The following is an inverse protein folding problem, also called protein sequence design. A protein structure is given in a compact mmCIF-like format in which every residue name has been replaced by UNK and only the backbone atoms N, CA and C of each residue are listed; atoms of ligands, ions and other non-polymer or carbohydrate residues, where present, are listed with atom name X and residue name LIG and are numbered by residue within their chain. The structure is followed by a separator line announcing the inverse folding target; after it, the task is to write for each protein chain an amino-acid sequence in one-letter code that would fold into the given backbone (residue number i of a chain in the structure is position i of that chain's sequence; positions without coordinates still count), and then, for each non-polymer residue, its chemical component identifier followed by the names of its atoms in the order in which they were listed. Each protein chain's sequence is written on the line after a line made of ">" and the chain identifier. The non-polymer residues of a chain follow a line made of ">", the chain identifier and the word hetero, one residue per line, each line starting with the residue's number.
data_IF_119857530455
#
_entry.id   IF_119857530455
#
_cell.length_a   1.000
_cell.length_b   1.000
_cell.length_c   1.000
_cell.angle_alpha   90.00
_cell.angle_beta   90.00
_cell.angle_gamma   90.00
#
_symmetry.space_group_name_H-M   'P 1'
#
loop_
_entity.id
_entity.type
_entity.pdbx_description
1 polymer ?
#
# COMPACT_ATOMS: atom_id res chain seq x y z
N UNK A 1 17.06 -58.67 15.54
CA UNK A 1 15.85 -58.30 16.02
C UNK A 1 15.69 -56.55 16.35
N UNK A 2 16.34 -56.23 17.09
CA UNK A 2 16.76 -54.48 17.28
C UNK A 2 17.29 -53.82 16.10
N UNK A 3 18.10 -54.34 15.28
CA UNK A 3 18.10 -53.13 13.98
C UNK A 3 16.78 -53.12 12.95
N UNK A 4 15.98 -54.11 13.15
CA UNK A 4 14.98 -54.06 12.42
C UNK A 4 14.10 -52.89 12.91
N UNK A 5 13.69 -52.59 13.88
CA UNK A 5 13.16 -51.67 15.17
C UNK A 5 13.42 -50.14 14.83
N UNK A 6 15.00 -50.31 15.22
CA UNK A 6 15.67 -49.31 15.01
C UNK A 6 15.53 -48.47 13.26
N UNK A 7 15.43 -48.97 12.79
CA UNK A 7 15.14 -48.84 11.24
C UNK A 7 13.80 -48.36 11.14
N UNK A 8 12.31 -49.12 11.36
CA UNK A 8 11.22 -48.32 11.28
C UNK A 8 11.27 -47.12 11.73
N UNK A 9 11.89 -47.06 13.42
CA UNK A 9 11.31 -45.58 14.18
C UNK A 9 12.65 -44.90 13.26
N UNK A 10 13.02 -44.58 13.00
CA UNK A 10 14.22 -43.86 12.04
C UNK A 10 13.27 -43.68 10.66
N UNK A 11 12.64 -44.43 10.02
CA UNK A 11 11.72 -44.15 9.03
C UNK A 11 10.59 -43.08 9.64
N UNK A 12 9.73 -43.79 10.19
CA UNK A 12 8.97 -42.94 11.03
C UNK A 12 9.30 -41.65 11.95
N UNK A 13 10.11 -41.15 11.84
CA UNK A 13 10.32 -39.84 12.75
C UNK A 13 10.79 -39.10 11.64
N UNK A 14 11.47 -39.18 10.08
CA UNK A 14 12.01 -39.04 9.11
C UNK A 14 10.31 -38.46 8.19
N UNK A 15 9.59 -39.33 8.63
CA UNK A 15 8.41 -38.85 7.79
C UNK A 15 7.38 -38.37 8.78
N UNK A 16 7.65 -38.23 10.00
CA UNK A 16 6.68 -37.30 10.80
C UNK A 16 7.40 -35.67 10.79
N UNK A 17 8.91 -35.49 10.54
CA UNK A 17 9.33 -34.74 10.76
C UNK A 17 9.07 -33.95 9.32
N UNK A 18 8.88 -34.81 8.31
CA UNK A 18 8.81 -34.28 6.70
C UNK A 18 7.43 -33.88 6.35
N UNK A 19 6.35 -34.65 7.23
CA UNK A 19 4.86 -33.94 7.29
C UNK A 19 4.60 -32.73 7.69
N UNK A 20 5.24 -32.48 9.29
CA UNK A 20 5.64 -31.39 9.93
C UNK A 20 5.82 -30.08 9.48
N UNK A 21 7.18 -30.46 9.11
CA UNK A 21 7.93 -29.43 8.04
C UNK A 21 7.31 -29.06 6.81
N UNK A 22 5.98 -29.58 6.24
CA UNK A 22 5.53 -29.05 5.03
C UNK A 22 4.46 -28.41 5.15
N UNK A 23 3.16 -28.93 6.16
CA UNK A 23 2.61 -28.24 7.50
C UNK A 23 2.72 -26.70 7.85
N UNK A 24 4.02 -26.68 8.11
CA UNK A 24 4.27 -24.94 8.42
C UNK A 24 4.97 -24.50 7.32
N UNK A 25 5.11 -24.97 6.35
CA UNK A 25 6.02 -24.09 5.28
C UNK A 25 4.52 -23.18 4.67
N UNK A 26 3.25 -24.24 4.23
CA UNK A 26 2.32 -23.75 3.75
C UNK A 26 1.52 -22.67 4.73
N UNK A 27 1.68 -23.54 6.03
CA UNK A 27 0.58 -21.64 6.81
C UNK A 27 1.56 -20.35 7.10
N UNK A 28 2.87 -20.83 6.92
CA UNK A 28 3.68 -19.63 6.71
C UNK A 28 3.25 -18.78 5.91
N UNK A 29 3.20 -18.99 4.27
CA UNK A 29 2.97 -18.36 3.62
C UNK A 29 1.46 -17.34 3.48
N UNK A 30 0.97 -18.10 3.95
CA UNK A 30 -0.55 -17.94 4.03
C UNK A 30 -0.81 -16.48 5.33
N UNK A 31 0.00 -17.04 5.94
CA UNK A 31 -0.02 -16.01 7.30
C UNK A 31 1.34 -14.71 7.09
N UNK A 32 2.37 -14.99 6.53
CA UNK A 32 2.87 -13.72 5.62
C UNK A 32 2.42 -13.06 5.12
N UNK A 33 1.26 -13.78 3.62
CA UNK A 33 0.63 -12.76 2.72
C UNK A 33 -1.14 -12.38 3.32
N UNK A 34 -1.29 -13.19 4.53
CA UNK A 34 -2.30 -12.29 5.29
C UNK A 34 -1.90 -10.68 6.14
N UNK A 35 -0.83 -11.32 6.64
CA UNK A 35 -0.33 -9.93 7.64
C UNK A 35 0.10 -8.71 6.65
N UNK A 36 1.03 -9.12 5.15
CA UNK A 36 1.37 -7.91 4.20
C UNK A 36 0.01 -7.54 3.50
N UNK A 37 -1.00 -8.04 3.45
CA UNK A 37 -2.02 -7.55 3.25
C UNK A 37 -3.39 -6.50 4.16
N UNK A 38 -3.02 -6.99 5.53
CA UNK A 38 -3.55 -6.22 6.36
C UNK A 38 -2.71 -5.15 6.96
N UNK A 39 -1.01 -4.94 6.67
CA UNK A 39 0.11 -3.91 7.24
C UNK A 39 -0.96 -3.03 5.97
N UNK A 40 -0.67 -3.58 4.19
CA UNK A 40 -0.96 -2.08 3.16
C UNK A 40 -2.49 -1.11 3.09
N UNK A 41 -3.57 -2.65 3.70
CA UNK A 41 -4.53 -1.82 3.98
C UNK A 41 -4.86 -0.79 5.00
N UNK A 42 -3.78 -0.91 6.43
CA UNK A 42 -3.62 0.18 7.72
C UNK A 42 -2.97 0.96 6.79
N UNK A 43 -1.49 0.89 6.41
CA UNK A 43 -1.06 1.84 5.82
C UNK A 43 -2.27 2.80 4.67
N UNK A 44 -2.35 1.99 3.76
CA UNK A 44 -3.49 3.02 3.24
C UNK A 44 -4.63 3.69 3.57
N UNK A 45 -5.26 3.03 4.67
CA UNK A 45 -6.30 3.65 5.31
C UNK A 45 -5.86 4.97 6.24
N UNK A 46 -4.56 4.39 7.04
CA UNK A 46 -4.31 5.66 7.97
C UNK A 46 -3.59 7.04 7.06
N UNK A 47 -3.43 6.80 5.56
CA UNK A 47 -3.13 8.26 5.01
C UNK A 47 -3.90 8.64 4.23
N UNK A 48 -5.35 7.91 3.91
CA UNK A 48 -6.75 8.58 3.78
C UNK A 48 -7.30 9.00 4.96
N UNK A 49 -7.32 8.34 5.67
CA UNK A 49 -8.06 9.26 7.28
C UNK A 49 -7.11 10.67 7.57
N UNK A 50 -5.63 10.31 6.74
CA UNK A 50 -4.70 11.83 6.88
C UNK A 50 -5.46 13.12 6.25
N UNK A 51 -5.72 12.31 5.27
CA UNK A 51 -6.46 13.25 4.10
C UNK A 51 -7.36 13.84 3.99
N UNK A 52 -8.53 13.18 5.06
CA UNK A 52 -9.57 13.60 5.25
C UNK A 52 -9.87 14.29 6.53
N UNK A 53 -8.99 14.23 7.74
CA UNK A 53 -8.64 15.35 9.00
C UNK A 53 -8.04 16.29 8.27
N UNK A 54 -6.94 16.44 7.56
CA UNK A 54 -6.25 17.48 6.82
C UNK A 54 -7.28 18.47 6.27
N UNK A 55 -8.23 17.97 5.52
CA UNK A 55 -8.58 18.44 4.47
C UNK A 55 -10.34 19.24 5.20
N UNK A 56 -10.79 18.59 6.21
CA UNK A 56 -11.96 19.01 6.96
C UNK A 56 -11.73 20.21 8.07
N UNK A 57 -10.30 19.53 8.48
CA UNK A 57 -9.97 20.26 10.31
C UNK A 57 -9.01 21.16 9.44
N UNK A 58 -8.21 21.53 8.54
CA UNK A 58 -7.26 22.83 8.12
C UNK A 58 -7.85 23.39 7.03
N UNK A 59 -8.03 22.62 6.07
CA UNK A 59 -8.12 23.24 4.09
C UNK A 59 -9.83 23.84 4.76
N UNK A 60 -10.94 22.97 4.85
CA UNK A 60 -12.33 23.94 4.87
C UNK A 60 -12.26 24.77 6.06
N UNK A 61 -11.56 24.96 6.62
CA UNK A 61 -12.12 25.99 8.19
C UNK A 61 -10.87 27.30 7.62
N UNK A 62 -9.86 26.99 7.41
CA UNK A 62 -8.89 28.55 6.60
C UNK A 62 -9.26 28.93 4.97
N UNK A 63 -10.24 27.52 4.11
CA UNK A 63 -10.84 27.94 2.94
C UNK A 63 -11.55 29.26 3.07
N UNK A 64 -12.37 29.87 4.20
CA UNK A 64 -12.97 30.90 5.00
C UNK A 64 -12.32 32.34 4.80
N UNK A 65 -10.95 32.20 5.14
CA UNK A 65 -10.30 33.11 5.04
C UNK A 65 -9.19 33.63 4.06
N UNK A 66 -9.66 34.78 3.35
CA UNK A 66 -9.33 35.62 2.18
C UNK A 66 -7.13 35.85 2.04
N UNK A 67 -6.96 35.50 3.81
CA UNK A 67 -5.57 35.83 3.63
C UNK A 67 -4.48 34.48 3.29
N UNK A 68 -5.56 33.35 3.26
CA UNK A 68 -4.87 32.17 3.19
C UNK A 68 -4.98 31.41 1.91
N UNK A 69 -3.51 31.15 0.98
CA UNK A 69 -3.97 30.48 -0.15
C UNK A 69 -3.54 29.06 -0.28
N UNK A 70 -5.08 28.09 -0.78
CA UNK A 70 -4.58 26.72 -0.82
C UNK A 70 -4.32 26.81 -2.48
N UNK A 71 -2.92 26.20 -2.27
CA UNK A 71 -2.36 25.42 -3.86
C UNK A 71 -1.55 25.03 -4.50
N UNK A 72 -1.28 24.04 -5.11
CA UNK A 72 -0.59 22.94 -5.62
C UNK A 72 0.77 23.51 -5.49
N UNK A 73 1.45 24.87 -5.54
CA UNK A 73 2.56 25.75 -5.53
C UNK A 73 2.75 26.39 -4.05
N UNK A 74 2.27 25.46 -3.45
CA UNK A 74 2.48 26.39 -1.44
C UNK A 74 3.39 26.88 -1.68
N UNK A 75 4.39 25.94 -1.46
CA UNK A 75 5.87 25.97 -1.55
C UNK A 75 6.56 27.89 -1.54
N UNK A 76 5.95 28.41 -2.62
CA UNK A 76 6.37 29.75 -4.04
C UNK A 76 5.19 30.60 -2.91
N UNK A 77 4.29 30.68 -1.92
CA UNK A 77 3.07 31.53 -1.84
C UNK A 77 3.36 31.40 -0.42
N UNK A 78 3.55 32.78 0.37
CA UNK A 78 3.62 32.99 1.52
C UNK A 78 2.34 33.04 2.49
N UNK A 79 2.39 32.22 3.29
CA UNK A 79 1.00 31.95 3.72
C UNK A 79 0.41 30.54 3.23
N UNK A 80 1.01 29.96 2.13
CA UNK A 80 0.09 29.08 1.34
C UNK A 80 0.45 28.12 1.66
N UNK A 81 -0.99 27.18 1.93
CA UNK A 81 -0.77 25.85 2.83
C UNK A 81 -1.09 24.70 1.14
N UNK A 82 -0.71 23.50 1.15
CA UNK A 82 -1.14 22.30 0.04
C UNK A 82 -2.38 21.91 0.16
N UNK A 83 -2.56 22.12 -0.97
CA UNK A 83 -4.19 21.26 -1.47
C UNK A 83 -3.85 19.70 -0.71
N UNK A 84 -4.92 18.84 -0.24
CA UNK A 84 -4.92 17.67 0.31
C UNK A 84 -4.47 16.53 -0.58
N UNK A 85 -4.78 16.68 -2.17
CA UNK A 85 -4.28 15.72 -3.12
C UNK A 85 -2.52 16.17 -2.97
N UNK A 86 -2.32 17.06 -3.11
CA UNK A 86 -0.39 17.75 -2.86
C UNK A 86 -0.10 17.04 -1.69
N UNK A 87 -0.89 17.52 -0.76
CA UNK A 87 -0.27 16.92 0.93
C UNK A 87 -0.43 15.39 0.83
N UNK A 88 -1.03 14.67 0.32
CA UNK A 88 -1.06 13.23 0.30
C UNK A 88 0.16 12.80 -0.27
N UNK A 89 0.18 13.13 -1.54
CA UNK A 89 1.21 13.37 -2.79
C UNK A 89 3.10 13.06 -1.58
N UNK A 90 2.73 14.40 -1.46
CA UNK A 90 4.42 14.49 -0.50
C UNK A 90 4.59 13.78 0.50
N UNK A 91 3.46 13.28 1.55
CA UNK A 91 3.47 12.29 2.23
C UNK A 91 3.50 11.03 2.25
N UNK A 92 2.85 10.69 1.02
CA UNK A 92 3.19 9.25 0.23
C UNK A 92 5.34 9.08 -0.16
N UNK A 93 5.50 10.48 -0.86
CA UNK A 93 6.86 10.20 -1.04
C UNK A 93 7.56 10.36 0.38
N UNK A 94 7.26 11.19 1.28
CA UNK A 94 8.26 10.71 2.12
C UNK A 94 8.42 9.48 2.74
N UNK A 95 6.85 8.84 3.14
CA UNK A 95 7.46 7.73 3.72
C UNK A 95 7.64 6.85 2.76
N UNK A 96 7.77 6.43 1.60
CA UNK A 96 8.22 5.59 0.06
C UNK A 96 10.16 5.92 0.40
N UNK A 97 10.69 7.49 0.90
CA UNK A 97 11.88 7.45 1.55
C UNK A 97 12.32 6.85 2.76
N UNK A 98 11.99 6.76 3.89
CA UNK A 98 11.91 6.64 4.87
C UNK A 98 11.81 5.34 5.23
N UNK A 99 10.57 4.66 4.48
CA UNK A 99 10.43 3.50 5.44
C UNK A 99 10.86 2.21 3.88
N UNK A 100 11.92 1.39 4.35
CA UNK A 100 12.39 0.35 3.58
C UNK A 100 11.09 -0.55 3.31
N UNK A 101 11.29 -0.91 2.33
CA UNK A 101 9.83 -2.11 1.91
C UNK A 101 8.60 -1.57 1.66
N UNK A 102 8.18 0.05 1.80
CA UNK A 102 7.00 0.24 1.54
C UNK A 102 6.90 1.81 0.56
N UNK A 103 5.90 1.37 -0.09
CA UNK A 103 5.87 2.38 -1.65
C UNK A 103 4.00 2.89 -1.06
N UNK A 104 3.81 4.57 -1.32
CA UNK A 104 2.36 4.99 -1.14
C UNK A 104 2.72 6.06 -1.99
N UNK A 105 1.98 5.79 -3.33
CA UNK A 105 1.72 6.65 -4.24
C UNK A 105 -0.10 7.46 -4.80
N UNK A 106 0.13 7.99 -4.41
CA UNK A 106 -1.77 8.87 -5.36
C UNK A 106 -1.51 8.92 -6.90
N UNK A 107 -2.09 8.62 -7.41
CA UNK A 107 -2.44 8.94 -8.68
C UNK A 107 -3.74 8.90 -9.41
N UNK A 108 -4.01 9.34 -10.69
CA UNK A 108 -5.33 9.99 -11.10
C UNK A 108 -5.09 9.74 -12.97
N UNK A 109 -6.22 9.18 -13.38
CA UNK A 109 -6.75 9.58 -14.93
C UNK A 109 -5.90 11.29 -14.94
N UNK A 110 -6.64 12.29 -14.32
CA UNK A 110 -6.31 13.79 -14.09
C UNK A 110 -5.17 13.94 -13.51
N UNK A 111 -3.59 13.71 -13.82
CA UNK A 111 -3.01 14.38 -12.94
C UNK A 111 -2.56 15.83 -13.07
N UNK A 112 -1.80 15.89 -11.92
CA UNK A 112 -1.64 17.62 -11.94
C UNK A 112 -0.48 18.01 -13.34
N UNK A 113 -0.77 19.19 -13.89
CA UNK A 113 0.27 19.79 -14.89
C UNK A 113 1.84 19.93 -14.81
N UNK A 114 1.78 19.33 -13.68
CA UNK A 114 3.38 19.77 -13.49
C UNK A 114 3.82 17.99 -12.91
N UNK A 115 2.98 17.24 -12.96
CA UNK A 115 3.21 15.82 -12.51
C UNK A 115 1.99 14.63 -13.79
N UNK A 116 1.89 15.23 -14.79
CA UNK A 116 2.05 14.56 -16.14
C UNK A 116 2.43 12.86 -16.28
N UNK A 117 3.69 13.30 -16.09
CA UNK A 117 4.28 12.18 -16.23
C UNK A 117 4.43 11.16 -14.92
N UNK A 118 3.92 11.37 -13.91
CA UNK A 118 4.52 10.96 -12.28
C UNK A 118 3.14 10.44 -11.66
N UNK A 119 2.07 11.43 -11.96
CA UNK A 119 0.67 11.74 -11.59
C UNK A 119 -0.26 10.73 -11.88
N UNK A 120 -0.17 10.32 -13.09
CA UNK A 120 -0.80 8.90 -13.89
C UNK A 120 -0.40 7.07 -13.42
N UNK A 121 -1.04 6.39 -14.09
CA UNK A 121 -1.38 4.70 -13.65
C UNK A 121 0.71 4.85 -14.41
N UNK A 122 1.66 4.37 -13.58
CA UNK A 122 2.88 3.85 -13.86
C UNK A 122 3.26 2.61 -14.32
N UNK A 123 2.23 1.42 -14.00
CA UNK A 123 2.00 0.37 -14.65
C UNK A 123 0.64 -0.56 -14.72
N UNK A 124 1.04 -1.67 -14.97
CA UNK A 124 -0.28 -2.25 -14.95
C UNK A 124 -1.37 -2.67 -14.17
N UNK A 125 -0.78 -2.87 -12.74
CA UNK A 125 -1.71 -2.53 -11.61
C UNK A 125 -2.31 -1.08 -11.47
N UNK A 126 -1.81 -0.34 -11.83
CA UNK A 126 -2.11 0.85 -11.04
C UNK A 126 -3.40 0.89 -12.52
N UNK A 127 -3.10 1.35 -13.28
CA UNK A 127 -3.91 1.04 -14.78
C UNK A 127 -5.18 0.44 -14.47
N UNK A 128 -5.08 -1.48 -13.97
CA UNK A 128 -6.26 -2.15 -13.42
C UNK A 128 -6.57 -1.90 -12.31
N UNK A 129 -6.31 -0.69 -11.19
CA UNK A 129 -6.70 -0.65 -9.96
C UNK A 129 -7.73 0.37 -10.28
N UNK A 130 -7.00 1.21 -11.26
CA UNK A 130 -8.12 2.80 -11.85
C UNK A 130 -9.13 2.22 -12.27
N UNK A 131 -9.13 1.59 -13.08
CA UNK A 131 -10.46 1.04 -13.95
C UNK A 131 -11.25 0.41 -12.52
N UNK A 132 -10.87 -0.83 -12.51
CA UNK A 132 -11.81 -1.57 -10.88
C UNK A 132 -12.25 -0.58 -10.15
N UNK A 133 -11.72 0.58 -9.53
CA UNK A 133 -12.17 1.57 -8.12
C UNK A 133 -13.03 2.30 -9.18
N UNK A 134 -12.90 2.59 -10.14
CA UNK A 134 -13.82 3.57 -11.09
C UNK A 134 -15.35 3.22 -11.18
N UNK A 135 -15.27 1.88 -10.96
CA UNK A 135 -16.49 1.01 -11.07
C UNK A 135 -17.13 0.64 -9.66
N UNK A 136 -16.12 0.28 -8.62
CA UNK A 136 -16.21 0.18 -7.02
C UNK A 136 -15.60 0.78 -6.19
N UNK A 137 -16.15 2.02 -6.55
CA UNK A 137 -15.41 3.05 -5.04
C UNK A 137 -15.41 2.04 -3.59
N UNK A 138 -16.10 1.93 -3.37
CA UNK A 138 -16.04 0.82 -2.25
C UNK A 138 -15.28 0.20 -1.68
N UNK A 139 -14.84 -0.52 -2.52
CA UNK A 139 -13.83 -1.87 -2.72
C UNK A 139 -12.69 -1.47 -2.49
N UNK A 140 -11.82 -2.41 -2.38
CA UNK A 140 -10.36 -2.44 -2.15
C UNK A 140 -9.79 -3.04 -3.18
N UNK A 141 -8.78 -3.06 -4.25
CA UNK A 141 -8.24 -3.97 -4.91
C UNK A 141 -6.54 -4.25 -5.09
N UNK A 142 -6.07 -5.26 -4.94
CA UNK A 142 -4.97 -5.98 -4.37
C UNK A 142 -4.55 -6.92 -5.52
N UNK A 143 -3.09 -7.40 -5.26
CA UNK A 143 -2.40 -8.40 -6.19
C UNK A 143 -1.61 -8.44 -5.18
N UNK A 144 -0.98 -9.75 -5.79
CA UNK A 144 0.14 -9.89 -5.28
C UNK A 144 1.20 -10.14 -6.38
N UNK A 145 2.55 -9.34 -6.69
CA UNK A 145 2.71 -9.43 -7.92
C UNK A 145 4.79 -9.83 -7.63
N UNK A 146 5.38 -10.02 -8.74
CA UNK A 146 6.78 -10.22 -8.37
C UNK A 146 7.02 -8.76 -9.58
N UNK A 147 7.57 -8.38 -9.04
CA UNK A 147 8.88 -6.99 -9.25
C UNK A 147 10.14 -6.98 -9.07
N UNK A 148 10.91 -6.36 -10.14
CA UNK A 148 12.36 -6.72 -9.68
C UNK A 148 13.11 -7.65 -8.89
N UNK A 149 12.46 -9.13 -9.71
CA UNK A 149 12.66 -10.05 -8.29
C UNK A 149 11.96 -10.37 -7.24
N UNK A 150 11.66 -8.95 -6.52
CA UNK A 150 10.83 -9.15 -5.45
C UNK A 150 9.22 -9.43 -5.11
N UNK A 151 9.16 -10.02 -4.56
CA UNK A 151 7.63 -10.13 -4.37
C UNK A 151 6.99 -8.72 -3.47
N UNK A 152 6.29 -8.63 -4.44
CA UNK A 152 5.19 -7.34 -3.58
C UNK A 152 3.83 -7.46 -3.64
N UNK A 153 3.27 -7.16 -2.73
CA UNK A 153 2.01 -6.73 -2.39
C UNK A 153 1.88 -5.50 -2.55
N UNK A 154 0.67 -5.55 -3.42
CA UNK A 154 0.17 -3.95 -3.87
C UNK A 154 -1.16 -3.96 -3.41
N UNK A 155 -1.43 -2.58 -3.00
CA UNK A 155 -3.11 -2.72 -2.28
C UNK A 155 -3.55 -1.11 -2.46
N UNK A 156 -4.80 -0.77 -3.19
CA UNK A 156 -5.68 0.50 -3.53
C UNK A 156 -6.72 0.58 -2.93
N UNK A 157 -7.29 2.03 -3.05
CA UNK A 157 -8.52 2.16 -2.54
C UNK A 157 -8.68 3.79 -3.10
N UNK A 158 -10.23 3.98 -3.54
CA UNK A 158 -10.54 5.23 -4.17
C UNK A 158 -10.71 6.30 -2.57
N UNK A 159 -10.28 7.31 -2.88
CA UNK A 159 -10.45 8.39 -2.42
C UNK A 159 -11.33 9.55 -2.71
N UNK A 160 -12.57 9.44 -1.89
CA UNK A 160 -14.05 9.92 -2.26
C UNK A 160 -14.27 10.88 -1.38
#
# INVERSE_FOLDING_TARGET
>A
MYQRITLILVVLLCLGTGVALSGTFEFSEALVKAQALQHARVSVHTVKEAWFLYSQAVVDRLNTLDTITISPNYHQITGGIPLPATYTIELGERISQIEDGLSIRLFSDYPFPNRQTTGGPQNLFEQKALTFLKQNPKNSFYRQEKSSGHLVFRYAEAIQ
#
